data_IF_092535491083
#
_entry.id   IF_092535491083
#
_cell.length_a   1.000
_cell.length_b   1.000
_cell.length_c   1.000
_cell.angle_alpha   90.00
_cell.angle_beta   90.00
_cell.angle_gamma   90.00
#
_symmetry.space_group_name_H-M   'P 1'
#
loop_
_entity.id
_entity.type
_entity.pdbx_description
1 polymer ?
#
# COMPACT_ATOMS: atom_id res chain seq x y z
N UNK A 1 -13.00 3.47 17.09
CA UNK A 1 -14.55 3.24 17.11
C UNK A 1 -14.31 1.86 16.75
N UNK A 2 -15.05 1.02 17.81
CA UNK A 2 -15.32 -0.08 17.53
C UNK A 2 -16.65 -0.21 16.48
N UNK A 3 -16.46 -1.80 15.18
CA UNK A 3 -17.35 -1.70 14.42
C UNK A 3 -18.95 -1.81 14.49
N UNK A 4 -19.07 -2.18 15.65
CA UNK A 4 -20.76 -1.74 16.53
C UNK A 4 -20.81 -0.90 16.38
N UNK A 5 -20.22 0.70 16.41
CA UNK A 5 -20.46 1.89 16.80
C UNK A 5 -21.20 2.34 15.00
N UNK A 6 -21.23 2.00 13.89
CA UNK A 6 -21.47 2.17 12.55
C UNK A 6 -22.79 2.42 12.44
N UNK A 7 -23.71 3.35 11.64
CA UNK A 7 -24.82 3.55 11.61
C UNK A 7 -25.42 2.41 11.00
N UNK A 8 -26.56 1.79 11.70
CA UNK A 8 -27.50 0.79 11.25
C UNK A 8 -27.31 0.59 9.88
N UNK A 9 -27.21 -0.47 8.74
CA UNK A 9 -27.28 -0.29 7.42
C UNK A 9 -27.48 -1.56 6.71
N UNK A 10 -28.81 -1.42 6.07
CA UNK A 10 -29.65 -3.17 5.53
C UNK A 10 -30.29 -2.71 4.48
N UNK A 11 -30.21 -3.24 3.72
CA UNK A 11 -31.28 -3.52 2.34
C UNK A 11 -31.97 -4.87 1.74
N UNK A 12 -33.18 -4.70 1.64
CA UNK A 12 -33.61 -5.85 0.78
C UNK A 12 -33.16 -5.57 -0.93
N UNK A 13 -32.64 -7.16 -1.01
CA UNK A 13 -32.00 -7.57 -2.82
C UNK A 13 -33.00 -7.91 -3.25
N UNK A 14 -33.22 -9.53 -2.66
CA UNK A 14 -34.03 -10.32 -4.02
C UNK A 14 -35.26 -10.45 -2.62
N UNK A 15 -36.41 -10.26 -3.55
CA UNK A 15 -38.47 -10.01 -3.17
C UNK A 15 -38.44 -10.13 -1.83
N UNK A 16 -37.59 -8.93 -1.35
CA UNK A 16 -37.96 -8.63 0.19
C UNK A 16 -37.50 -10.38 1.51
N UNK A 17 -37.03 -10.88 0.95
CA UNK A 17 -36.65 -12.15 1.46
C UNK A 17 -34.94 -12.46 1.64
N UNK A 18 -33.88 -12.02 0.82
CA UNK A 18 -32.31 -11.81 1.16
C UNK A 18 -32.12 -10.03 1.28
N UNK A 19 -31.80 -9.86 2.51
CA UNK A 19 -30.98 -8.91 2.79
C UNK A 19 -29.66 -8.63 2.59
N UNK A 20 -28.91 -7.66 2.62
CA UNK A 20 -27.51 -7.26 3.18
C UNK A 20 -27.28 -6.15 3.89
N UNK A 21 -26.68 -6.60 4.99
CA UNK A 21 -26.43 -5.80 5.95
C UNK A 21 -25.03 -5.62 6.32
N UNK A 22 -24.88 -4.22 7.72
CA UNK A 22 -23.73 -4.71 7.64
C UNK A 22 -23.68 -4.73 9.55
N UNK A 23 -22.58 -4.88 10.49
CA UNK A 23 -22.51 -5.96 11.79
C UNK A 23 -23.52 -5.46 12.99
N UNK A 24 -23.65 -4.02 12.80
CA UNK A 24 -24.87 -2.86 13.55
C UNK A 24 -25.87 -3.22 13.61
N UNK A 25 -26.42 -3.64 11.82
CA UNK A 25 -27.82 -4.05 11.68
C UNK A 25 -27.84 -5.85 12.10
N UNK A 26 -26.94 -6.95 11.49
CA UNK A 26 -26.74 -7.78 12.07
C UNK A 26 -27.02 -8.08 13.50
N UNK A 27 -26.67 -6.86 14.66
CA UNK A 27 -26.23 -7.28 15.81
C UNK A 27 -28.02 -7.05 16.71
N UNK A 28 -28.95 -6.07 15.62
CA UNK A 28 -29.97 -5.36 16.32
C UNK A 28 -30.73 -6.12 16.07
N UNK A 29 -31.47 -6.53 17.30
CA UNK A 29 -32.80 -7.56 17.00
C UNK A 29 -34.05 -6.42 17.07
N UNK A 30 -34.31 -5.80 17.33
CA UNK A 30 -35.43 -4.87 16.45
C UNK A 30 -35.59 -4.35 15.39
N UNK A 31 -34.19 -4.75 14.28
CA UNK A 31 -34.10 -4.38 12.57
C UNK A 31 -34.65 -5.97 12.28
N UNK A 32 -33.82 -7.09 13.24
CA UNK A 32 -34.12 -8.09 12.52
C UNK A 32 -35.42 -8.96 12.71
N UNK A 33 -36.54 -8.21 13.84
CA UNK A 33 -37.85 -8.72 14.28
C UNK A 33 -38.55 -7.92 13.23
N UNK A 34 -38.46 -6.22 12.78
CA UNK A 34 -39.12 -5.43 12.06
C UNK A 34 -39.03 -6.67 10.68
N UNK A 35 -37.80 -6.82 10.12
CA UNK A 35 -37.44 -7.14 8.84
C UNK A 35 -38.00 -8.64 9.18
N UNK A 36 -38.55 -9.19 10.09
CA UNK A 36 -38.87 -10.91 9.78
C UNK A 36 -37.57 -11.62 9.78
N UNK A 37 -36.16 -11.51 10.09
CA UNK A 37 -35.13 -11.88 9.55
C UNK A 37 -35.16 -13.20 10.90
N UNK A 38 -35.60 -14.54 10.05
CA UNK A 38 -35.33 -15.94 10.51
C UNK A 38 -33.85 -16.67 10.36
N UNK A 39 -33.13 -16.39 9.63
CA UNK A 39 -31.69 -16.77 9.44
C UNK A 39 -30.19 -15.80 9.58
N UNK A 40 -29.24 -15.92 9.68
CA UNK A 40 -28.13 -14.63 9.72
C UNK A 40 -27.09 -15.51 9.51
N UNK A 41 -26.48 -15.08 7.98
CA UNK A 41 -25.21 -15.45 7.34
C UNK A 41 -23.98 -14.30 7.54
N UNK A 42 -23.22 -14.61 8.18
CA UNK A 42 -22.10 -13.79 9.11
C UNK A 42 -20.94 -14.19 7.85
N UNK A 43 -20.62 -13.17 7.20
CA UNK A 43 -19.37 -13.01 6.21
C UNK A 43 -18.39 -12.34 7.06
N UNK A 44 -17.74 -12.79 8.06
CA UNK A 44 -16.72 -11.94 8.84
C UNK A 44 -16.08 -12.73 10.00
N UNK A 45 -14.88 -12.23 10.34
CA UNK A 45 -13.97 -12.75 11.46
C UNK A 45 -14.51 -12.14 12.86
N UNK A 46 -15.09 -11.04 12.75
CA UNK A 46 -15.62 -10.34 13.61
C UNK A 46 -16.32 -10.24 14.45
N UNK A 47 -17.65 -11.48 14.10
CA UNK A 47 -18.45 -11.60 15.03
C UNK A 47 -18.62 -12.50 14.46
N UNK A 48 -19.26 -13.81 15.33
CA UNK A 48 -20.11 -15.07 14.98
C UNK A 48 -21.32 -15.21 15.58
N UNK A 49 -22.37 -15.86 15.65
CA UNK A 49 -23.50 -16.19 15.97
C UNK A 49 -23.90 -18.07 16.27
N UNK A 50 -22.92 -18.42 16.47
CA UNK A 50 -22.87 -19.80 16.76
C UNK A 50 -23.76 -20.57 17.49
N UNK A 51 -24.34 -19.63 18.38
CA UNK A 51 -25.55 -19.89 19.55
C UNK A 51 -26.84 -19.99 19.27
N UNK A 52 -27.18 -19.71 17.65
CA UNK A 52 -27.99 -19.28 17.09
C UNK A 52 -28.66 -20.62 16.22
N UNK A 53 -29.42 -21.27 16.63
CA UNK A 53 -29.87 -22.01 15.13
C UNK A 53 -30.16 -21.95 14.36
N UNK A 54 -30.31 -21.44 13.66
CA UNK A 54 -30.65 -20.33 12.15
C UNK A 54 -29.29 -19.45 11.87
N UNK A 55 -28.20 -19.99 12.20
CA UNK A 55 -26.92 -18.82 11.96
C UNK A 55 -26.04 -19.63 11.08
N UNK A 56 -25.18 -19.38 9.93
CA UNK A 56 -24.19 -19.63 9.33
C UNK A 56 -23.34 -18.65 9.57
N UNK A 57 -21.63 -19.22 9.81
CA UNK A 57 -20.81 -18.32 9.55
C UNK A 57 -19.46 -18.37 9.12
N UNK A 58 -19.35 -17.44 7.78
CA UNK A 58 -17.91 -17.72 7.04
C UNK A 58 -16.67 -16.89 7.72
N UNK A 59 -15.88 -17.55 7.94
CA UNK A 59 -14.77 -16.57 8.99
C UNK A 59 -13.52 -15.95 7.79
N UNK A 60 -13.77 -15.05 7.36
CA UNK A 60 -12.63 -14.17 6.15
C UNK A 60 -12.94 -12.58 6.11
N UNK A 61 -11.38 -12.49 6.16
CA UNK A 61 -11.00 -10.99 6.09
C UNK A 61 -11.86 -10.87 5.06
N UNK A 62 -11.81 -9.31 4.87
CA UNK A 62 -12.48 -8.42 3.79
C UNK A 62 -10.76 -8.17 3.06
N UNK A 63 -10.29 -9.50 2.51
CA UNK A 63 -8.99 -9.29 1.81
C UNK A 63 -9.03 -10.03 0.24
N UNK A 64 -8.38 -9.47 -0.62
CA UNK A 64 -8.73 -10.07 -1.96
C UNK A 64 -7.76 -11.47 -1.51
N UNK A 65 -6.95 -11.53 -0.84
CA UNK A 65 -5.95 -13.05 -0.58
C UNK A 65 -6.97 -14.04 -0.06
N UNK A 66 -8.31 -13.87 0.58
CA UNK A 66 -9.09 -14.91 1.09
C UNK A 66 -9.72 -15.88 0.06
N UNK A 67 -9.80 -16.82 0.87
CA UNK A 67 -10.58 -17.65 0.16
C UNK A 67 -11.84 -17.87 0.47
N UNK A 68 -12.49 -17.13 -0.28
CA UNK A 68 -14.22 -17.13 0.03
C UNK A 68 -14.94 -18.08 -1.32
N UNK A 69 -14.26 -18.54 -2.39
CA UNK A 69 -14.12 -19.14 -3.65
C UNK A 69 -15.67 -20.65 -2.81
N UNK A 70 -14.11 -21.11 -1.82
CA UNK A 70 -14.48 -22.88 -1.78
C UNK A 70 -15.64 -22.93 -0.74
N UNK A 71 -16.10 -21.26 0.29
CA UNK A 71 -17.71 -21.59 1.06
C UNK A 71 -18.73 -21.04 0.23
N UNK A 72 -18.44 -20.82 -0.78
CA UNK A 72 -19.83 -19.96 -1.36
C UNK A 72 -20.97 -20.74 -1.78
N UNK A 73 -20.57 -22.46 -1.82
CA UNK A 73 -21.29 -23.49 -2.42
C UNK A 73 -22.67 -23.50 -1.41
N UNK A 74 -22.19 -23.71 -0.21
CA UNK A 74 -22.62 -23.64 1.49
C UNK A 74 -23.55 -22.66 1.72
N UNK A 75 -22.56 -21.61 1.48
CA UNK A 75 -23.92 -19.83 1.72
C UNK A 75 -24.53 -19.83 0.58
N UNK A 76 -24.63 -20.43 -0.62
CA UNK A 76 -25.49 -20.75 -1.21
C UNK A 76 -26.90 -21.23 -0.76
N UNK A 77 -26.62 -22.49 -0.65
CA UNK A 77 -27.68 -23.94 -0.21
C UNK A 77 -28.04 -23.44 1.06
N UNK A 78 -27.39 -22.58 2.27
CA UNK A 78 -28.52 -22.47 3.17
C UNK A 78 -29.13 -21.09 2.94
N UNK A 79 -28.64 -20.41 1.84
CA UNK A 79 -29.52 -19.24 1.63
C UNK A 79 -30.76 -19.93 0.68
N UNK A 80 -30.82 -20.67 0.01
CA UNK A 80 -31.99 -21.34 -1.10
C UNK A 80 -32.66 -22.29 0.04
N UNK A 81 -32.15 -23.21 1.47
CA UNK A 81 -32.67 -23.91 2.21
C UNK A 81 -33.68 -23.03 2.94
N UNK A 82 -32.84 -22.04 3.56
CA UNK A 82 -33.74 -21.04 4.30
C UNK A 82 -35.05 -20.22 3.60
N UNK A 83 -34.83 -20.06 2.25
CA UNK A 83 -35.69 -19.26 1.27
C UNK A 83 -37.13 -20.88 1.04
N UNK A 84 -36.73 -21.96 0.77
CA UNK A 84 -37.59 -23.07 0.43
C UNK A 84 -38.71 -23.18 1.97
N UNK A 85 -37.98 -22.72 2.90
CA UNK A 85 -38.68 -22.72 4.29
C UNK A 85 -39.61 -21.60 4.63
N UNK A 86 -39.64 -20.71 3.55
CA UNK A 86 -40.31 -19.60 3.85
C UNK A 86 -40.11 -18.83 4.66
N UNK A 87 -38.23 -18.76 4.74
CA UNK A 87 -37.35 -17.81 5.85
C UNK A 87 -37.12 -16.57 5.41
N UNK A 88 -36.51 -15.31 5.58
CA UNK A 88 -35.84 -13.86 5.54
C UNK A 88 -34.21 -14.50 5.81
N UNK A 89 -33.47 -13.99 4.96
CA UNK A 89 -32.06 -14.34 5.14
C UNK A 89 -31.34 -13.10 5.37
N UNK A 90 -30.52 -12.78 6.25
CA UNK A 90 -29.86 -11.29 6.54
C UNK A 90 -28.45 -12.37 5.93
N UNK A 91 -27.50 -11.68 4.86
CA UNK A 91 -25.90 -11.42 4.61
C UNK A 91 -25.50 -10.99 5.04
N UNK A 92 -24.48 -10.68 6.18
CA UNK A 92 -23.96 -9.21 6.43
C UNK A 92 -22.54 -9.45 6.63
N UNK A 93 -21.62 -8.94 6.56
CA UNK A 93 -19.91 -8.65 6.95
C UNK A 93 -20.47 -7.54 7.73
N UNK A 94 -18.95 -6.71 7.62
CA UNK A 94 -18.58 -5.37 8.82
C UNK A 94 -19.28 -4.17 8.59
N UNK A 95 -19.24 -4.16 7.09
CA UNK A 95 -19.99 -3.04 6.38
C UNK A 95 -20.65 -2.87 5.52
N UNK A 96 -21.04 -4.14 5.01
CA UNK A 96 -22.29 -4.61 4.47
C UNK A 96 -21.92 -4.16 2.58
N UNK A 97 -20.32 -3.86 2.43
CA UNK A 97 -19.78 -3.41 0.98
C UNK A 97 -19.59 -4.63 0.45
N UNK A 98 -18.39 -5.33 0.93
CA UNK A 98 -18.10 -6.39 0.20
C UNK A 98 -17.69 -7.63 0.08
N UNK A 99 -17.63 -8.83 1.21
CA UNK A 99 -17.61 -9.78 1.49
C UNK A 99 -19.32 -10.37 1.57
N UNK A 100 -19.97 -9.88 2.08
CA UNK A 100 -21.67 -10.26 1.77
C UNK A 100 -22.10 -10.02 0.43
N UNK A 101 -21.53 -8.89 0.04
CA UNK A 101 -21.93 -8.77 -1.42
C UNK A 101 -21.45 -9.95 -2.40
N UNK A 102 -20.60 -10.37 -2.07
CA UNK A 102 -19.90 -11.64 -2.80
C UNK A 102 -20.51 -12.74 -2.69
N UNK A 103 -20.62 -12.90 -1.52
CA UNK A 103 -22.10 -14.13 -1.48
C UNK A 103 -23.20 -13.79 -1.80
N UNK A 104 -24.27 -12.82 -1.59
CA UNK A 104 -25.51 -12.61 -2.50
C UNK A 104 -25.33 -12.87 -4.08
N UNK A 105 -24.13 -12.10 -4.42
CA UNK A 105 -23.84 -12.07 -5.68
C UNK A 105 -23.91 -13.38 -6.18
N UNK A 106 -22.89 -13.99 -5.78
CA UNK A 106 -22.27 -15.77 -6.05
C UNK A 106 -23.72 -16.83 -6.03
N UNK A 107 -24.62 -16.43 -5.04
CA UNK A 107 -26.41 -16.77 -5.20
C UNK A 107 -27.05 -16.46 -5.90
N UNK A 108 -26.80 -15.30 -6.48
CA UNK A 108 -27.90 -14.78 -8.00
C UNK A 108 -26.94 -15.67 -8.94
N UNK A 109 -25.66 -15.99 -8.88
CA UNK A 109 -25.49 -16.41 -10.51
C UNK A 109 -25.70 -17.95 -10.30
N UNK A 110 -25.49 -18.49 -9.23
CA UNK A 110 -25.98 -19.91 -8.99
C UNK A 110 -27.50 -20.34 -9.38
N UNK A 111 -28.78 -19.41 -8.92
CA UNK A 111 -29.88 -19.62 -8.56
C UNK A 111 -30.64 -18.77 -9.85
N UNK A 112 -29.91 -17.80 -10.80
CA UNK A 112 -31.23 -17.39 -11.53
C UNK A 112 -30.15 -17.35 -12.84
N UNK A 113 -28.61 -17.89 -12.88
CA UNK A 113 -28.00 -18.08 -13.56
C UNK A 113 -27.23 -16.98 -14.89
N UNK A 114 -27.10 -15.64 -13.85
CA UNK A 114 -26.18 -14.24 -13.78
C UNK A 114 -24.93 -14.35 -14.14
N UNK A 115 -24.38 -13.86 -15.16
CA UNK A 115 -23.13 -13.45 -14.69
C UNK A 115 -22.62 -12.61 -13.72
N UNK A 116 -21.40 -13.02 -13.34
CA UNK A 116 -21.26 -12.47 -12.50
C UNK A 116 -21.14 -10.13 -11.78
N UNK A 117 -20.84 -9.81 -13.22
CA UNK A 117 -21.22 -8.46 -13.77
C UNK A 117 -22.79 -7.90 -14.03
N UNK A 118 -23.61 -8.88 -14.11
CA UNK A 118 -24.43 -8.60 -14.18
C UNK A 118 -25.10 -9.32 -12.45
N UNK A 119 -24.91 -10.10 -11.55
CA UNK A 119 -25.21 -10.44 -10.45
C UNK A 119 -24.91 -8.76 -9.57
N UNK A 120 -23.40 -8.20 -10.17
CA UNK A 120 -23.48 -6.98 -9.33
C UNK A 120 -23.89 -5.83 -9.35
N UNK A 121 -24.35 -5.91 -10.73
CA UNK A 121 -25.21 -4.69 -11.48
C UNK A 121 -26.72 -4.74 -10.64
N UNK A 122 -27.39 -5.94 -10.59
CA UNK A 122 -28.73 -6.36 -9.97
C UNK A 122 -28.35 -6.04 -8.28
N UNK A 123 -27.42 -6.40 -7.47
CA UNK A 123 -27.45 -6.05 -6.42
C UNK A 123 -27.06 -4.51 -6.33
N UNK A 124 -26.39 -3.75 -7.12
CA UNK A 124 -25.89 -2.40 -7.00
C UNK A 124 -27.19 -1.25 -6.97
N UNK A 125 -27.69 -2.04 -7.99
CA UNK A 125 -29.14 -1.49 -8.03
C UNK A 125 -30.14 -1.20 -7.20
N UNK A 126 -30.14 -1.75 -5.93
CA UNK A 126 -30.53 -1.50 -4.84
C UNK A 126 -30.07 -1.63 -3.34
N UNK A 127 -28.83 -1.01 -3.58
CA UNK A 127 -27.78 -1.45 -2.46
C UNK A 127 -26.33 -0.43 -3.74
N UNK A 128 -26.40 0.87 -3.86
CA UNK A 128 -25.82 1.87 -4.49
C UNK A 128 -24.01 1.14 -3.59
N UNK A 129 -23.89 1.28 -2.53
CA UNK A 129 -22.46 1.47 -1.92
C UNK A 129 -21.58 0.08 -1.92
N UNK A 130 -22.02 -0.98 -2.69
CA UNK A 130 -21.80 -1.92 -3.05
C UNK A 130 -20.54 -2.40 -3.82
N UNK A 131 -19.42 -2.80 -3.12
CA UNK A 131 -17.97 -2.91 -4.17
C UNK A 131 -17.10 -3.98 -3.41
N UNK A 132 -17.66 -5.14 -3.99
CA UNK A 132 -16.56 -6.29 -3.52
C UNK A 132 -14.80 -5.71 -4.17
N UNK A 133 -14.09 -6.59 -3.39
CA UNK A 133 -12.84 -5.95 -3.57
C UNK A 133 -12.60 -7.22 -4.73
N UNK A 134 -11.54 -6.61 -5.47
CA UNK A 134 -10.72 -7.57 -6.33
C UNK A 134 -10.49 -9.03 -6.63
N UNK A 135 -10.39 -9.11 -4.73
CA UNK A 135 -10.23 -10.71 -5.14
C UNK A 135 -11.39 -11.39 -5.22
N UNK A 136 -11.95 -10.88 -4.70
CA UNK A 136 -13.54 -11.54 -4.45
C UNK A 136 -14.45 -11.36 -6.28
N UNK A 137 -14.44 -10.25 -6.98
CA UNK A 137 -14.55 -10.43 -8.08
C UNK A 137 -13.93 -11.46 -9.32
N UNK A 138 -12.81 -11.88 -9.08
CA UNK A 138 -12.02 -12.74 -9.05
C UNK A 138 -12.36 -14.04 -9.04
N UNK A 139 -13.14 -14.01 -7.49
CA UNK A 139 -13.78 -15.28 -7.28
C UNK A 139 -14.73 -15.59 -7.91
N UNK A 140 -16.13 -14.56 -8.07
CA UNK A 140 -17.00 -14.86 -8.75
C UNK A 140 -16.88 -15.30 -10.09
N UNK A 141 -16.20 -14.87 -11.12
CA UNK A 141 -15.93 -15.42 -11.97
C UNK A 141 -15.04 -17.15 -12.10
N UNK A 142 -14.32 -17.31 -11.07
CA UNK A 142 -14.03 -18.70 -10.98
C UNK A 142 -14.86 -19.89 -10.31
N UNK A 143 -15.75 -18.96 -9.75
CA UNK A 143 -17.40 -19.99 -9.47
C UNK A 143 -18.14 -20.42 -10.45
N UNK A 144 -18.43 -19.54 -11.31
CA UNK A 144 -18.73 -19.81 -12.45
C UNK A 144 -17.96 -20.87 -13.54
N UNK A 145 -16.52 -20.78 -13.70
CA UNK A 145 -15.49 -21.53 -14.40
C UNK A 145 -15.63 -23.13 -13.53
N UNK A 146 -16.00 -22.68 -12.09
CA UNK A 146 -15.74 -24.21 -10.90
C UNK A 146 -16.97 -24.63 -11.50
N UNK A 147 -18.16 -24.52 -12.28
CA UNK A 147 -19.47 -24.72 -12.46
C UNK A 147 -20.25 -25.02 -10.98
N UNK A 148 -19.93 -23.84 -10.27
CA UNK A 148 -20.57 -23.91 -8.76
C UNK A 148 -20.37 -24.76 -8.06
N UNK A 149 -19.24 -25.44 -8.40
CA UNK A 149 -18.68 -26.67 -7.18
C UNK A 149 -17.27 -26.57 -7.23
N UNK A 150 -16.76 -25.45 -6.64
CA UNK A 150 -14.80 -25.32 -6.30
C UNK A 150 -15.21 -26.40 -5.06
N UNK A 151 -13.64 -27.25 -5.31
CA UNK A 151 -13.30 -28.61 -4.20
C UNK A 151 -11.77 -28.49 -4.47
N UNK A 152 -10.77 -29.19 -3.82
CA UNK A 152 -9.98 -29.40 -3.72
C UNK A 152 -9.49 -30.29 -4.90
N UNK A 153 -10.23 -31.20 -5.57
CA UNK A 153 -10.62 -31.93 -6.68
C UNK A 153 -10.87 -31.42 -8.10
N UNK A 154 -11.12 -29.88 -7.99
CA UNK A 154 -12.09 -29.39 -9.09
C UNK A 154 -11.05 -28.36 -10.17
N UNK A 155 -10.43 -29.33 -11.16
CA UNK A 155 -9.12 -28.49 -12.10
C UNK A 155 -9.11 -26.75 -11.98
N UNK A 156 -10.74 -26.14 -12.04
CA UNK A 156 -10.62 -24.68 -12.35
C UNK A 156 -10.45 -24.02 -10.78
N UNK A 157 -10.67 -24.76 -10.06
CA UNK A 157 -10.42 -24.16 -8.48
C UNK A 157 -9.23 -24.69 -8.32
N UNK A 158 -8.30 -25.46 -8.24
CA UNK A 158 -7.09 -25.83 -8.30
C UNK A 158 -6.12 -24.81 -8.98
N UNK A 159 -6.47 -24.30 -10.48
CA UNK A 159 -6.11 -23.66 -11.22
C UNK A 159 -5.41 -22.26 -10.67
N UNK A 160 -7.29 -21.63 -9.97
CA UNK A 160 -7.55 -20.80 -9.77
C UNK A 160 -6.72 -20.25 -8.33
N UNK A 161 -6.71 -21.17 -7.34
CA UNK A 161 -5.80 -21.30 -6.44
C UNK A 161 -4.40 -21.34 -6.45
N UNK A 162 -4.13 -21.82 -7.26
CA UNK A 162 -2.30 -21.67 -7.78
C UNK A 162 -2.25 -20.17 -8.75
N UNK A 163 -2.64 -19.58 -9.44
CA UNK A 163 -2.68 -18.41 -9.97
C UNK A 163 -2.91 -17.26 -8.51
N UNK A 164 -4.14 -17.59 -7.46
CA UNK A 164 -4.12 -16.59 -6.71
C UNK A 164 -2.56 -16.80 -5.35
N UNK A 165 -2.20 -17.82 -5.02
CA UNK A 165 -0.94 -18.16 -4.52
C UNK A 165 0.27 -17.16 -5.12
N UNK A 166 0.35 -17.39 -6.45
CA UNK A 166 0.89 -16.49 -7.36
C UNK A 166 1.35 -14.80 -7.01
N UNK A 167 -0.50 -14.89 -7.54
CA UNK A 167 -0.53 -13.43 -7.13
C UNK A 167 -0.73 -12.64 -6.36
N UNK A 168 -0.73 -12.92 -4.84
CA UNK A 168 -0.34 -13.11 -3.69
C UNK A 168 0.77 -12.62 -3.32
N UNK A 169 1.75 -13.50 -3.52
CA UNK A 169 3.48 -13.40 -3.56
C UNK A 169 3.81 -12.13 -4.01
N UNK A 170 2.96 -11.96 -5.13
CA UNK A 170 3.86 -10.65 -6.12
C UNK A 170 3.20 -9.05 -5.26
N UNK A 171 2.38 -9.27 -4.81
CA UNK A 171 1.46 -8.06 -4.42
C UNK A 171 1.83 -7.78 -3.25
N UNK A 172 2.38 -8.72 -2.02
CA UNK A 172 3.36 -8.77 -0.94
C UNK A 172 4.40 -8.46 -1.29
N UNK A 173 5.32 -8.44 -2.13
CA UNK A 173 6.27 -8.20 -2.71
C UNK A 173 5.97 -7.08 -3.35
N UNK A 174 5.38 -6.09 -3.78
CA UNK A 174 5.03 -4.98 -4.14
C UNK A 174 5.27 -4.12 -2.44
N UNK A 175 4.61 -4.60 -2.32
CA UNK A 175 4.34 -3.77 -0.60
C UNK A 175 5.46 -3.49 0.14
N UNK A 176 6.21 -5.35 0.42
CA UNK A 176 7.25 -5.18 0.72
C UNK A 176 8.82 -3.88 -0.07
N UNK A 177 8.69 -4.16 -1.09
CA UNK A 177 9.74 -3.32 -2.07
C UNK A 177 9.43 -1.56 -2.18
N UNK A 178 8.38 -1.39 -1.03
CA UNK A 178 7.99 -0.58 -1.59
C UNK A 178 8.38 0.55 -0.14
N UNK A 179 10.00 1.36 -0.67
CA UNK A 179 11.05 1.23 0.85
C UNK A 179 10.30 2.80 1.39
N UNK A 180 10.15 3.01 2.25
CA UNK A 180 10.05 4.24 3.33
C UNK A 180 11.04 4.78 3.48
N UNK A 181 11.57 5.87 2.49
CA UNK A 181 12.61 7.15 2.73
C UNK A 181 12.07 8.01 3.80
N UNK A 182 11.11 8.75 3.69
CA UNK A 182 10.47 9.48 4.95
C UNK A 182 9.41 8.97 5.39
N UNK A 183 9.42 7.96 6.56
CA UNK A 183 8.11 7.50 7.26
C UNK A 183 7.17 8.25 7.00
N UNK A 184 5.85 7.40 6.55
CA UNK A 184 4.18 8.39 6.20
C UNK A 184 4.46 9.32 5.67
N UNK A 185 5.08 9.44 4.77
CA UNK A 185 6.13 10.78 3.96
C UNK A 185 6.03 10.31 2.37
N UNK A 186 7.17 9.95 2.43
CA UNK A 186 7.64 9.65 0.99
C UNK A 186 8.23 8.22 1.01
N UNK A 187 7.92 7.05 -0.34
CA UNK A 187 7.82 5.78 -0.75
C UNK A 187 8.24 5.94 -1.84
N UNK A 188 9.90 4.83 -1.79
CA UNK A 188 10.44 4.14 -3.32
C UNK A 188 9.62 2.92 -3.52
N UNK A 189 9.66 3.00 -5.12
CA UNK A 189 9.24 1.82 -5.33
C UNK A 189 10.11 1.63 -7.21
N UNK A 190 10.44 0.47 -7.69
CA UNK A 190 11.42 0.18 -8.73
C UNK A 190 9.90 -0.36 -9.62
N UNK A 191 8.91 -1.70 -9.49
CA UNK A 191 8.17 -2.19 -9.63
C UNK A 191 6.50 -1.78 -8.87
N UNK A 192 5.91 -1.63 -10.10
CA UNK A 192 4.11 -1.14 -9.57
C UNK A 192 3.12 -2.17 -10.68
N UNK A 193 2.08 -2.07 -9.61
CA UNK A 193 1.15 -3.02 -10.80
C UNK A 193 0.46 -2.60 -12.03
N UNK A 194 0.67 -3.06 -13.59
CA UNK A 194 0.67 -3.12 -14.22
C UNK A 194 -1.77 -2.56 -14.44
N UNK A 195 -1.82 -3.49 -13.60
CA UNK A 195 -3.82 -4.08 -13.36
C UNK A 195 -4.02 -2.78 -12.82
N UNK A 196 -5.01 -1.84 -12.99
CA UNK A 196 -5.35 -1.11 -12.86
C UNK A 196 -6.14 -0.88 -11.23
N UNK A 197 -6.84 -2.33 -11.27
CA UNK A 197 -7.29 -2.91 -9.84
C UNK A 197 -6.47 -3.03 -8.46
N UNK A 198 -5.32 -4.10 -9.16
CA UNK A 198 -4.40 -4.07 -8.23
C UNK A 198 -3.51 -2.74 -7.76
N UNK A 199 -3.23 -1.98 -8.82
CA UNK A 199 -2.58 -0.41 -8.42
C UNK A 199 -3.60 0.37 -7.67
N UNK A 200 -4.74 0.19 -7.88
CA UNK A 200 -5.54 1.04 -6.27
C UNK A 200 -5.55 0.30 -5.47
N UNK A 201 -5.67 -0.77 -5.25
CA UNK A 201 -5.51 -1.96 -3.66
C UNK A 201 -4.00 -1.11 -3.26
N UNK A 202 -2.98 -1.60 -3.89
CA UNK A 202 -1.71 -1.15 -3.44
C UNK A 202 -1.85 0.23 -3.04
N UNK A 203 -2.16 1.43 -3.53
CA UNK A 203 -2.29 2.40 -3.17
C UNK A 203 -2.93 2.70 -1.75
N UNK A 204 -3.88 2.04 -2.15
CA UNK A 204 -5.02 2.51 -0.47
C UNK A 204 -4.61 1.57 0.71
N UNK A 205 -3.61 0.58 0.49
CA UNK A 205 -3.88 -0.23 1.39
C UNK A 205 -1.90 0.46 2.20
N UNK A 206 -1.27 1.16 1.54
CA UNK A 206 -0.10 1.74 1.79
C UNK A 206 -1.12 3.68 2.33
N UNK A 207 -1.77 3.72 1.95
CA UNK A 207 -2.17 5.15 2.31
C UNK A 207 -1.63 5.91 1.47
N UNK A 208 -1.46 5.43 0.03
CA UNK A 208 -0.88 6.42 -0.97
C UNK A 208 -1.88 7.38 -1.40
N UNK A 209 -1.68 8.79 -2.02
CA UNK A 209 -2.25 9.63 -2.26
C UNK A 209 -2.22 10.16 -3.31
N UNK A 210 -0.85 10.33 -3.71
CA UNK A 210 -0.31 11.01 -4.78
C UNK A 210 0.97 10.04 -5.20
N UNK A 211 0.59 9.48 -6.64
CA UNK A 211 1.93 8.80 -7.36
C UNK A 211 2.95 9.77 -7.99
N UNK A 212 4.09 9.72 -8.23
CA UNK A 212 4.77 10.16 -9.02
C UNK A 212 6.00 9.48 -9.76
N UNK A 213 5.84 8.94 -11.04
CA UNK A 213 6.23 7.83 -12.32
C UNK A 213 7.15 8.59 -13.00
N UNK A 214 8.02 8.04 -12.80
CA UNK A 214 9.68 8.34 -13.69
C UNK A 214 9.90 7.26 -14.79
N UNK A 215 9.82 7.71 -15.85
CA UNK A 215 9.83 6.57 -17.00
C UNK A 215 10.90 7.09 -18.14
N UNK A 216 11.33 6.14 -18.61
CA UNK A 216 11.58 6.58 -20.27
C UNK A 216 11.03 5.88 -21.30
N UNK A 217 10.20 6.64 -22.05
CA UNK A 217 9.24 6.13 -22.75
C UNK A 217 8.50 4.46 -22.96
N UNK A 218 8.63 3.84 -21.97
CA UNK A 218 8.38 2.15 -21.86
C UNK A 218 7.56 2.03 -20.47
N UNK A 219 7.54 3.08 -19.39
CA UNK A 219 6.58 2.69 -18.45
C UNK A 219 5.20 3.13 -19.26
N UNK A 220 4.09 2.04 -18.78
CA UNK A 220 2.62 2.07 -18.90
C UNK A 220 1.96 3.02 -18.11
N UNK A 221 1.53 4.05 -18.70
CA UNK A 221 0.89 4.93 -17.55
C UNK A 221 -0.19 4.31 -16.70
N UNK A 222 0.11 3.96 -15.50
CA UNK A 222 -1.46 3.24 -15.01
C UNK A 222 -2.41 4.30 -14.96
N UNK A 223 -3.46 3.54 -15.51
CA UNK A 223 -5.53 3.95 -14.98
C UNK A 223 -6.06 3.96 -13.62
N UNK A 224 -5.56 5.17 -12.89
CA UNK A 224 -5.91 5.48 -11.61
C UNK A 224 -7.27 5.95 -11.84
N UNK A 225 -8.13 5.38 -10.74
CA UNK A 225 -9.39 6.89 -10.74
C UNK A 225 -8.87 7.93 -10.21
N UNK A 226 -9.49 8.55 -10.48
CA UNK A 226 -9.79 9.97 -9.91
C UNK A 226 -8.90 10.95 -8.49
N UNK A 227 -9.22 9.78 -7.75
CA UNK A 227 -8.46 10.08 -6.00
C UNK A 227 -7.71 10.00 -6.03
N UNK A 228 -6.85 9.37 -6.64
CA UNK A 228 -5.47 9.34 -6.87
C UNK A 228 -4.35 11.10 -7.49
N UNK A 229 -3.92 11.30 -7.12
CA UNK A 229 -3.14 12.79 -7.91
C UNK A 229 -1.98 11.89 -8.19
N UNK A 230 -1.91 11.83 -9.73
CA UNK A 230 -0.94 10.95 -10.41
C UNK A 230 0.07 12.26 -11.16
N UNK A 231 1.43 12.58 -10.83
CA UNK A 231 2.53 12.86 -11.49
C UNK A 231 3.22 12.07 -12.62
N UNK A 232 2.96 12.37 -14.14
CA UNK A 232 3.80 11.34 -15.02
C UNK A 232 5.46 12.29 -15.49
N UNK A 233 6.27 11.83 -15.25
CA UNK A 233 7.77 12.69 -15.72
C UNK A 233 8.49 11.64 -16.50
N UNK A 234 8.42 11.77 -17.95
CA UNK A 234 8.85 11.11 -19.01
C UNK A 234 10.86 11.59 -18.98
N UNK A 235 11.37 10.72 -18.96
CA UNK A 235 13.23 10.99 -19.15
C UNK A 235 13.53 10.40 -19.56
N UNK A 236 13.99 10.80 -20.92
CA UNK A 236 14.71 9.99 -21.87
C UNK A 236 15.82 9.81 -22.00
N UNK A 237 16.30 8.11 -22.57
CA UNK A 237 17.50 7.83 -21.93
C UNK A 237 18.87 8.25 -22.43
N UNK A 238 18.60 9.42 -23.80
CA UNK A 238 19.44 10.39 -24.27
C UNK A 238 19.66 11.26 -24.20
N UNK A 239 19.32 11.61 -23.22
CA UNK A 239 18.89 13.51 -22.71
C UNK A 239 19.31 13.17 -20.97
N UNK A 240 20.22 13.51 -21.32
CA UNK A 240 21.41 14.02 -19.90
C UNK A 240 20.93 15.11 -18.98
N UNK A 241 20.30 15.82 -19.35
CA UNK A 241 19.84 17.51 -18.95
C UNK A 241 18.04 16.80 -18.45
N UNK A 242 17.75 16.19 -19.31
CA UNK A 242 16.36 16.22 -18.85
C UNK A 242 15.76 15.58 -17.43
N UNK A 243 16.53 14.60 -16.81
CA UNK A 243 16.28 14.78 -15.19
C UNK A 243 16.59 16.03 -14.08
N UNK A 244 17.66 17.18 -14.72
CA UNK A 244 17.90 17.98 -13.73
C UNK A 244 16.44 19.03 -13.89
N UNK A 245 16.03 19.46 -15.36
CA UNK A 245 15.26 20.68 -16.15
C UNK A 245 13.79 20.06 -15.02
N UNK A 246 13.62 18.17 -15.11
CA UNK A 246 12.36 17.95 -14.38
C UNK A 246 12.76 17.94 -12.83
N UNK A 247 13.44 18.27 -12.11
CA UNK A 247 13.87 18.20 -10.29
C UNK A 247 12.62 19.17 -9.84
N UNK A 248 12.35 20.77 -10.34
CA UNK A 248 11.54 21.63 -9.75
C UNK A 248 10.49 21.03 -9.84
N UNK A 249 9.66 20.53 -10.98
CA UNK A 249 8.53 20.08 -11.07
C UNK A 249 8.20 18.65 -9.71
N UNK A 250 9.12 17.66 -10.44
CA UNK A 250 9.02 16.82 -9.16
C UNK A 250 8.69 16.79 -7.75
N UNK A 251 9.95 17.78 -7.01
CA UNK A 251 10.04 18.88 -6.11
C UNK A 251 8.71 19.24 -5.35
N UNK A 252 8.36 20.10 -6.63
CA UNK A 252 6.61 21.13 -6.26
C UNK A 252 5.24 19.94 -6.07
N UNK A 253 5.95 18.88 -6.75
CA UNK A 253 4.36 17.67 -6.20
C UNK A 253 4.27 16.66 -5.59
N UNK A 254 6.01 16.68 -4.86
CA UNK A 254 6.21 16.03 -3.38
C UNK A 254 5.73 16.92 -2.37
N UNK A 255 5.91 18.10 -2.74
CA UNK A 255 5.87 19.38 -1.52
C UNK A 255 4.27 19.55 -1.68
N UNK A 256 3.53 19.96 -2.58
CA UNK A 256 2.62 20.01 -2.40
C UNK A 256 1.53 18.58 -2.47
N UNK A 257 1.63 17.62 -2.19
CA UNK A 257 1.76 16.47 -1.70
C UNK A 257 1.42 16.16 0.07
N UNK A 258 2.85 16.42 0.37
CA UNK A 258 3.61 16.44 1.71
C UNK A 258 2.37 17.50 2.53
N UNK A 259 2.18 18.52 1.48
CA UNK A 259 2.04 19.84 2.02
C UNK A 259 -0.03 19.79 2.31
N UNK A 260 -0.66 19.10 1.40
CA UNK A 260 -2.12 18.35 1.82
C UNK A 260 -2.20 17.42 2.63
N UNK A 261 -1.04 16.67 3.54
CA UNK A 261 -1.30 16.10 4.57
C UNK A 261 -0.95 14.65 3.86
N UNK A 262 -0.58 14.27 2.50
CA UNK A 262 -0.55 13.18 1.54
C UNK A 262 0.46 12.71 1.79
N UNK A 263 0.76 11.35 1.17
CA UNK A 263 1.95 10.59 0.61
C UNK A 263 1.93 10.23 -0.75
N UNK A 264 3.36 10.17 -1.01
CA UNK A 264 4.01 10.11 -1.97
C UNK A 264 4.24 8.78 -2.42
N UNK A 265 4.28 7.97 -3.60
CA UNK A 265 4.73 7.14 -3.92
C UNK A 265 5.61 7.26 -4.95
N UNK A 266 6.89 7.37 -5.20
CA UNK A 266 7.79 7.57 -6.27
C UNK A 266 8.10 6.34 -7.06
N UNK A 267 7.67 6.28 -8.00
CA UNK A 267 8.07 4.80 -8.97
C UNK A 267 9.11 5.57 -10.27
N UNK A 268 9.93 4.56 -9.92
CA UNK A 268 10.96 4.12 -11.13
C UNK A 268 11.77 3.06 -11.15
N UNK A 269 11.89 2.45 -12.26
CA UNK A 269 12.57 1.43 -13.11
C UNK A 269 13.98 1.38 -12.58
N UNK A 270 14.63 3.02 -12.47
CA UNK A 270 16.28 3.51 -12.30
C UNK A 270 16.02 3.87 -10.94
N UNK A 271 16.84 2.98 -9.96
CA UNK A 271 16.90 3.29 -8.64
C UNK A 271 17.88 4.91 -8.44
N UNK A 272 18.87 5.11 -9.22
CA UNK A 272 19.31 6.37 -9.29
C UNK A 272 18.69 7.48 -9.96
N UNK A 273 17.64 7.44 -10.37
CA UNK A 273 16.37 8.67 -10.91
C UNK A 273 15.73 8.61 -10.06
N UNK A 274 15.34 7.97 -9.27
CA UNK A 274 14.28 8.36 -8.16
C UNK A 274 15.02 8.72 -6.94
N UNK A 275 15.91 8.24 -6.22
CA UNK A 275 17.32 8.88 -5.04
C UNK A 275 17.45 9.71 -5.78
N UNK A 276 17.70 10.42 -7.19
CA UNK A 276 18.54 11.95 -6.90
C UNK A 276 17.36 12.95 -6.87
N UNK A 277 15.54 12.19 -7.41
CA UNK A 277 14.78 12.92 -6.60
C UNK A 277 14.31 13.30 -5.74
N UNK A 278 14.45 12.28 -4.44
CA UNK A 278 14.07 12.53 -3.32
C UNK A 278 15.19 13.36 -2.51
N UNK A 279 16.21 12.62 -2.59
CA UNK A 279 17.50 13.92 -1.86
C UNK A 279 17.12 15.53 -2.92
N UNK A 280 16.94 15.32 -4.05
CA UNK A 280 16.67 17.03 -4.59
C UNK A 280 15.34 17.60 -3.73
N UNK A 281 14.24 16.64 -3.52
CA UNK A 281 13.39 17.26 -2.91
C UNK A 281 14.19 17.98 -1.08
N UNK A 282 14.26 16.62 -0.94
CA UNK A 282 15.31 16.85 0.75
C UNK A 282 16.25 18.35 0.97
N UNK A 283 16.51 18.28 -0.31
CA UNK A 283 17.66 19.35 -0.33
C UNK A 283 16.68 20.73 -0.26
N UNK A 284 16.17 20.81 -1.02
CA UNK A 284 15.14 21.69 -1.61
C UNK A 284 14.60 22.51 -0.09
N UNK A 285 13.60 21.24 0.49
CA UNK A 285 12.77 21.71 1.00
C UNK A 285 13.46 21.71 2.76
N UNK A 286 14.38 21.08 3.22
CA UNK A 286 15.22 20.96 4.60
C UNK A 286 16.37 22.19 4.48
N UNK A 287 16.94 22.65 3.37
CA UNK A 287 18.26 23.51 2.90
C UNK A 287 19.61 22.89 3.50
N UNK A 288 19.15 21.21 3.37
CA UNK A 288 20.61 20.73 3.44
C UNK A 288 21.37 20.34 1.94
N UNK A 289 22.89 19.78 2.40
CA UNK A 289 23.73 19.17 1.31
C UNK A 289 23.55 18.07 0.62
N UNK A 290 24.08 17.80 -0.45
CA UNK A 290 23.99 16.80 -1.13
C UNK A 290 23.93 15.35 -0.30
N UNK A 291 25.21 15.27 0.90
CA UNK A 291 25.74 14.24 1.14
C UNK A 291 24.48 14.37 2.49
N UNK A 292 23.83 15.80 3.23
CA UNK A 292 23.17 15.23 4.50
C UNK A 292 21.80 14.81 3.20
N UNK A 293 21.65 15.16 2.89
CA UNK A 293 20.36 13.92 1.80
C UNK A 293 20.97 12.62 1.81
N UNK A 294 21.48 12.37 1.15
CA UNK A 294 21.68 11.00 1.16
C UNK A 294 22.15 10.26 2.41
N UNK A 295 22.57 10.84 3.64
CA UNK A 295 22.34 9.90 5.11
C UNK A 295 21.13 9.67 4.92
N UNK A 296 19.84 10.36 5.27
CA UNK A 296 18.68 10.20 4.99
C UNK A 296 18.03 9.47 4.13
N UNK A 297 18.47 8.97 2.58
CA UNK A 297 18.40 8.06 2.10
C UNK A 297 18.94 6.48 2.21
N UNK A 298 20.35 6.64 2.91
CA UNK A 298 21.34 5.44 3.34
C UNK A 298 20.26 4.80 3.92
N UNK A 299 19.83 5.48 5.39
CA UNK A 299 19.13 4.67 6.42
C UNK A 299 18.14 4.25 5.85
N UNK A 300 17.44 4.04 4.71
CA UNK A 300 16.28 3.45 4.13
C UNK A 300 17.42 2.61 3.09
N UNK A 301 17.90 2.81 2.41
CA UNK A 301 18.50 1.80 1.13
C UNK A 301 19.93 2.06 2.01
N UNK A 302 20.04 0.75 2.62
CA UNK A 302 21.78 0.70 2.99
C UNK A 302 22.67 -0.33 2.14
N UNK A 303 21.99 -1.04 1.09
CA UNK A 303 22.88 -1.17 0.20
C UNK A 303 23.17 -0.45 -1.43
N UNK A 304 22.12 0.89 -1.24
CA UNK A 304 22.50 1.53 -2.50
C UNK A 304 23.80 2.57 -2.66
N UNK A 305 24.48 2.30 -3.83
CA UNK A 305 25.88 3.00 -3.79
C UNK A 305 26.05 4.32 -4.13
N UNK A 306 25.76 5.22 -4.12
CA UNK A 306 26.05 6.57 -4.78
C UNK A 306 26.79 6.79 -5.64
N UNK A 307 26.69 6.86 -6.98
CA UNK A 307 27.75 6.99 -7.96
C UNK A 307 27.79 8.62 -8.23
N UNK A 308 29.29 9.07 -8.88
CA UNK A 308 29.77 10.32 -9.45
C UNK A 308 28.69 10.76 -9.68
N UNK A 309 27.89 10.09 -10.54
CA UNK A 309 26.57 10.59 -11.56
C UNK A 309 25.29 11.49 -10.30
N UNK A 310 24.89 10.48 -9.61
CA UNK A 310 24.34 11.07 -8.33
C UNK A 310 24.70 12.28 -7.83
N UNK A 311 25.71 12.54 -7.05
CA UNK A 311 25.85 13.79 -6.57
C UNK A 311 26.23 14.94 -7.22
N UNK A 312 26.79 14.77 -8.73
CA UNK A 312 27.18 15.06 -9.72
C UNK A 312 25.46 16.31 -9.95
N UNK A 313 24.57 15.42 -10.20
CA UNK A 313 23.06 15.90 -10.17
C UNK A 313 22.40 16.95 -9.23
N UNK A 314 22.85 16.70 -7.95
CA UNK A 314 22.50 17.28 -6.49
C UNK A 314 23.28 18.34 -6.43
N UNK A 315 24.46 18.44 -6.61
CA UNK A 315 25.64 19.69 -6.67
C UNK A 315 24.96 20.48 -7.85
N UNK A 316 24.77 20.49 -9.07
CA UNK A 316 24.19 21.01 -10.36
C UNK A 316 22.69 21.61 -9.70
N UNK A 317 21.78 20.90 -9.21
CA UNK A 317 20.69 21.58 -8.78
C UNK A 317 21.19 22.85 -7.87
N UNK A 318 21.53 22.19 -6.63
CA UNK A 318 21.52 23.33 -6.11
C UNK A 318 22.18 24.60 -6.09
N UNK A 319 23.49 24.12 -7.29
CA UNK A 319 24.27 25.54 -7.74
C UNK A 319 23.13 26.35 -8.72
N UNK A 320 22.35 25.88 -9.54
CA UNK A 320 21.19 26.20 -10.04
C UNK A 320 20.12 27.51 -9.18
N UNK A 321 20.60 27.19 -7.48
CA UNK A 321 19.08 27.44 -6.50
C UNK A 321 18.19 27.08 -6.66
N UNK A 322 17.51 25.55 -7.06
CA UNK A 322 16.68 24.90 -7.41
C UNK A 322 15.90 24.66 -8.46
N UNK A 323 16.46 25.60 -9.22
CA UNK A 323 15.60 26.33 -10.47
C UNK A 323 16.77 25.80 -11.97
N UNK A 324 17.20 24.94 -12.59
CA UNK A 324 18.03 24.52 -13.52
C UNK A 324 16.68 24.91 -14.62
N UNK A 325 17.24 25.49 -15.77
CA UNK A 325 17.14 25.81 -17.12
C UNK A 325 18.38 25.74 -17.94
N UNK A 326 17.82 25.24 -19.42
CA UNK A 326 18.35 24.85 -20.46
C UNK A 326 19.74 26.00 -20.93
N UNK A 327 19.17 26.75 -20.63
CA UNK A 327 20.02 28.29 -20.44
C UNK A 327 20.85 29.10 -19.35
N UNK A 328 20.48 28.13 -18.14
CA UNK A 328 21.31 28.45 -17.29
C UNK A 328 22.88 28.40 -17.15
N UNK A 329 23.67 29.01 -17.27
CA UNK A 329 25.38 29.32 -17.43
C UNK A 329 26.31 27.57 -16.91
N UNK A 330 25.53 27.94 -15.89
CA UNK A 330 26.22 26.08 -15.05
C UNK A 330 25.39 24.88 -16.30
N UNK A 331 24.36 24.52 -16.36
CA UNK A 331 23.75 23.88 -17.06
C UNK A 331 24.38 23.74 -18.32
N UNK A 332 24.90 24.90 -19.25
CA UNK A 332 25.04 24.93 -20.37
C UNK A 332 27.24 24.44 -20.10
N UNK A 333 27.69 24.92 -19.18
CA UNK A 333 29.24 24.79 -19.21
C UNK A 333 28.83 22.63 -18.82
N UNK A 334 28.07 22.63 -18.17
CA UNK A 334 27.78 20.57 -18.04
C UNK A 334 27.98 20.38 -19.23
N UNK A 335 26.94 20.73 -19.85
CA UNK A 335 26.63 20.21 -21.54
C UNK A 335 27.70 20.26 -22.15
N UNK A 336 28.51 21.23 -22.22
CA UNK A 336 29.98 21.68 -23.06
C UNK A 336 30.85 20.27 -22.63
N UNK A 337 30.79 20.37 -21.29
CA UNK A 337 32.04 19.03 -21.34
C UNK A 337 31.90 17.66 -22.04
N UNK A 338 32.71 17.86 -22.52
CA UNK A 338 33.01 16.41 -23.41
C UNK A 338 33.20 15.37 -22.21
N UNK A 339 32.40 14.12 -22.71
CA UNK A 339 32.35 12.80 -22.13
C UNK A 339 33.74 12.48 -21.63
N UNK A 340 34.78 12.79 -20.77
CA UNK A 340 36.12 12.42 -20.13
C UNK A 340 36.60 13.72 -19.83
N UNK A 341 37.24 13.51 -18.42
CA UNK A 341 38.31 14.65 -17.70
C UNK A 341 37.63 15.59 -16.68
N UNK A 342 38.66 15.70 -15.63
CA UNK A 342 38.17 15.77 -13.96
C UNK A 342 37.71 17.20 -13.22
N UNK A 343 37.15 16.35 -12.34
CA UNK A 343 36.06 17.15 -11.49
C UNK A 343 36.95 18.60 -10.97
N UNK A 344 35.96 19.75 -11.20
CA UNK A 344 36.42 20.58 -10.88
C UNK A 344 36.64 21.41 -9.26
N UNK A 345 38.09 21.16 -9.18
CA UNK A 345 38.96 21.48 -7.90
C UNK A 345 38.35 23.44 -7.09
N UNK A 346 37.61 23.14 -6.27
CA UNK A 346 37.33 24.09 -5.67
C UNK A 346 38.57 24.81 -4.73
N UNK A 347 39.23 26.13 -5.41
CA UNK A 347 39.88 26.79 -4.81
C UNK A 347 39.35 27.25 -3.59
N UNK A 348 40.36 26.49 -2.94
CA UNK A 348 40.56 27.67 -1.43
C UNK A 348 41.79 28.61 -0.82
N UNK A 349 41.54 30.03 -1.53
CA UNK A 349 42.77 30.47 -0.51
C UNK A 349 42.26 31.11 0.77
N UNK A 350 42.52 31.49 1.74
CA UNK A 350 43.02 32.45 2.26
C UNK A 350 44.68 32.84 2.56
N UNK A 351 44.72 34.32 2.81
CA UNK A 351 46.22 34.81 2.27
C UNK A 351 46.65 34.50 3.99
N UNK A 352 47.56 34.73 5.00
CA UNK A 352 48.48 34.94 5.75
C UNK A 352 48.06 36.04 6.72
N UNK A 353 47.73 36.23 8.04
CA UNK A 353 48.64 37.11 8.69
C UNK A 353 49.32 36.97 10.30
N UNK A 354 50.52 36.97 10.05
CA UNK A 354 51.39 36.33 11.20
C UNK A 354 51.20 37.52 12.23
N UNK A 355 51.17 37.53 13.64
CA UNK A 355 51.93 37.76 14.70
C UNK A 355 51.86 37.51 15.53
N UNK A 356 53.00 36.08 16.40
CA UNK A 356 53.56 36.50 17.78
C UNK A 356 52.57 36.94 18.94
N UNK A 357 52.42 36.12 20.05
CA UNK A 357 53.38 35.95 21.49
C UNK A 357 52.89 35.11 21.79
N UNK A 358 53.72 34.22 23.00
CA UNK A 358 53.78 32.82 23.82
C UNK A 358 54.39 34.24 25.18
N UNK A 359 53.77 34.13 26.66
CA UNK A 359 54.28 32.47 27.11
C UNK A 359 53.39 31.90 28.20
N UNK A 360 54.00 30.66 28.70
CA UNK A 360 53.34 30.00 30.09
C UNK A 360 52.91 30.00 31.04
N UNK A 361 52.75 28.69 31.39
CA UNK A 361 53.09 27.55 32.25
C UNK A 361 51.99 26.69 32.50
N UNK A 362 52.38 25.37 32.87
CA UNK A 362 52.09 24.71 33.93
C UNK A 362 51.15 22.98 33.95
N UNK A 363 51.64 22.14 32.59
CA UNK A 363 51.79 21.04 33.64
C UNK A 363 50.14 20.64 35.06
N UNK A 364 49.77 19.59 34.13
CA UNK A 364 49.20 18.26 35.19
C UNK A 364 47.93 17.59 34.66
N UNK A 365 47.81 16.61 33.68
CA UNK A 365 46.96 15.28 33.66
C UNK A 365 47.09 14.57 35.19
N UNK A 366 45.88 14.03 35.88
CA UNK A 366 44.87 12.95 35.38
C UNK A 366 43.71 12.82 35.31
N UNK A 367 43.37 11.92 34.68
CA UNK A 367 41.80 11.38 35.01
C UNK A 367 41.36 10.90 36.48
N UNK A 368 39.81 11.40 36.80
CA UNK A 368 38.89 10.54 37.04
C UNK A 368 37.56 10.88 37.06
N UNK A 369 36.60 9.88 35.90
CA UNK A 369 35.71 8.91 36.33
C UNK A 369 34.52 9.73 36.85
N UNK A 370 33.22 9.89 36.23
CA UNK A 370 32.19 8.88 37.06
C UNK A 370 31.16 9.98 38.13
N UNK A 371 29.77 10.36 37.75
CA UNK A 371 28.72 9.85 38.40
C UNK A 371 27.85 10.88 37.85
N UNK A 372 26.70 10.67 36.96
CA UNK A 372 25.46 10.46 38.04
C UNK A 372 24.72 11.44 38.78
N UNK A 373 23.76 12.15 38.64
CA UNK A 373 22.24 11.56 38.23
C UNK A 373 21.46 12.77 38.48
N UNK A 374 20.36 13.22 38.24
CA UNK A 374 19.02 13.65 38.53
C UNK A 374 18.13 14.30 37.23
N UNK A 375 17.47 13.93 36.67
CA UNK A 375 16.19 13.60 37.69
C UNK A 375 14.59 15.30 37.30
N UNK A 376 13.83 14.69 36.48
CA UNK A 376 12.25 15.31 37.07
C UNK A 376 12.47 16.61 36.23
N UNK A 377 11.05 16.99 35.22
CA UNK A 377 10.05 16.58 35.15
C UNK A 377 9.68 17.72 33.97
N UNK A 378 8.53 17.05 32.83
CA UNK A 378 6.97 17.68 32.81
C UNK A 378 6.30 17.00 31.80
N UNK A 379 5.15 16.78 31.92
CA UNK A 379 4.18 16.19 31.11
C UNK A 379 3.53 16.72 30.68
N UNK A 380 3.67 17.06 29.00
CA UNK A 380 2.62 17.21 28.01
C UNK A 380 1.97 16.29 27.35
N UNK A 381 0.61 16.16 27.60
CA UNK A 381 -0.19 15.51 26.70
C UNK A 381 -0.87 16.13 25.04
N UNK A 382 -0.40 15.23 24.46
CA UNK A 382 -1.04 15.66 23.28
C UNK A 382 -1.35 14.10 22.41
N UNK A 383 -2.99 13.93 22.26
CA UNK A 383 -3.69 12.51 20.97
C UNK A 383 -3.02 12.72 19.90
N UNK A 384 -2.43 11.34 19.34
CA UNK A 384 -2.94 11.50 18.04
C UNK A 384 -3.32 9.63 18.13
N UNK A 385 -4.03 9.47 16.93
CA UNK A 385 -4.83 8.68 16.68
C UNK A 385 -3.61 7.05 15.91
N UNK A 386 -3.14 6.13 17.29
CA UNK A 386 -2.52 5.42 16.29
C UNK A 386 -3.76 4.19 15.45
N UNK A 387 -3.44 4.26 14.37
CA UNK A 387 -3.21 3.65 13.83
C UNK A 387 -1.89 2.88 13.09
N UNK A 388 -1.70 1.80 14.74
CA UNK A 388 -0.26 1.47 14.12
C UNK A 388 0.01 0.27 12.92
N UNK A 389 0.40 0.44 11.90
CA UNK A 389 0.79 -0.54 11.22
C UNK A 389 1.22 -1.64 12.00
N UNK A 390 0.61 -2.86 11.84
CA UNK A 390 1.29 -4.01 12.59
C UNK A 390 2.30 -4.75 11.67
N UNK A 391 3.39 -4.71 11.48
CA UNK A 391 4.07 -5.45 10.46
C UNK A 391 4.12 -6.35 11.43
N UNK A 392 3.92 -7.02 12.15
CA UNK A 392 4.04 -8.29 13.11
C UNK A 392 3.43 -9.01 12.19
N UNK A 393 2.06 -8.58 12.19
CA UNK A 393 0.68 -9.70 11.77
C UNK A 393 1.23 -9.56 10.05
N UNK A 394 1.99 -8.69 9.72
CA UNK A 394 2.45 -9.61 7.65
C UNK A 394 3.30 -10.30 8.23
N UNK A 395 4.85 -9.93 8.88
CA UNK A 395 5.85 -11.35 9.24
C UNK A 395 5.07 -12.65 9.97
N UNK A 396 3.78 -12.81 10.66
CA UNK A 396 3.23 -13.85 10.85
C UNK A 396 2.30 -14.31 9.90
N UNK A 397 2.34 -13.99 8.62
CA UNK A 397 1.30 -13.86 7.55
C UNK A 397 2.48 -14.52 6.84
N UNK A 398 3.39 -13.99 6.35
CA UNK A 398 4.76 -14.55 5.95
C UNK A 398 5.12 -15.62 6.55
N UNK A 399 5.26 -15.47 7.75
CA UNK A 399 5.68 -17.29 8.30
C UNK A 399 5.10 -18.02 8.06
N UNK A 400 3.60 -18.30 7.99
CA UNK A 400 2.54 -19.04 7.86
C UNK A 400 3.12 -19.74 6.17
N UNK A 401 3.87 -18.70 5.00
CA UNK A 401 4.11 -19.29 3.69
C UNK A 401 4.94 -20.03 3.57
N UNK A 402 6.02 -20.41 4.93
CA UNK A 402 7.42 -20.98 4.39
C UNK A 402 6.55 -22.35 5.02
N UNK A 403 6.45 -23.28 3.85
CA UNK A 403 6.57 -24.72 4.06
C UNK A 403 7.75 -25.14 4.74
N UNK A 404 7.18 -25.47 5.93
CA UNK A 404 8.15 -26.48 7.46
C UNK A 404 9.00 -27.31 6.10
N UNK A 405 9.84 -27.28 5.79
CA UNK A 405 10.67 -29.06 5.46
C UNK A 405 10.56 -30.00 6.88
N UNK A 406 9.68 -30.87 6.48
CA UNK A 406 10.19 -32.21 7.30
C UNK A 406 11.18 -32.88 6.82
N UNK A 407 12.08 -32.92 7.46
CA UNK A 407 13.51 -33.67 7.62
C UNK A 407 12.82 -35.08 8.01
N UNK A 408 12.50 -35.72 7.13
CA UNK A 408 12.10 -37.43 7.53
C UNK A 408 12.85 -37.94 7.70
N UNK A 409 14.18 -37.91 8.45
CA UNK A 409 15.04 -39.28 8.47
C UNK A 409 14.78 -40.59 7.79
N UNK A 410 14.82 -40.98 6.68
CA UNK A 410 15.03 -42.69 6.31
C UNK A 410 16.15 -43.00 6.94
N UNK A 411 15.88 -44.18 7.84
CA UNK A 411 16.70 -44.85 8.97
C UNK A 411 16.86 -45.95 8.02
N UNK A 412 17.68 -46.80 7.00
CA UNK A 412 17.80 -47.82 6.95
C UNK A 412 17.15 -49.19 7.85
N UNK A 413 17.04 -50.22 7.09
CA UNK A 413 16.44 -51.79 7.49
C UNK A 413 15.33 -52.16 7.03
#
# INVERSE_FOLDING_TARGET
MTWSDAPISVDAIIDDNVYIGNLSAALSQDVRKKLGITHLLSVCTEHTFESRPNAMTIAVQDSEYEDLLIHLPDACNFIQTALDQGGKVLVHCVMGISRSTTVVCAYLMMSQRLSASAAIKYVRKRRPEVHPNYGFMKQLHAFADCRYKPSCTNSEYIAWKRRQKRDVTKYLNWIADSIPVVPDQIYLTSEFPGDPDAAESLLLDMSVTHLLSISSAQLPKPNLPPIFQHCFIDIPNNAREALLLELPNACSFISDAIGSGGRVLVQCRVELRACIIVCAHLMASRHISPRQSYRILEAALPLYNPTTIFYRHLELFAACAYTPTINHPVVQAWLAEKSGGPSLKVSKKPQSIVKTSTPTTNSNSPSLTINTSASLSNRATSNSPNASFNLTAISEALARYHPTNGVGSFHRQ
#
